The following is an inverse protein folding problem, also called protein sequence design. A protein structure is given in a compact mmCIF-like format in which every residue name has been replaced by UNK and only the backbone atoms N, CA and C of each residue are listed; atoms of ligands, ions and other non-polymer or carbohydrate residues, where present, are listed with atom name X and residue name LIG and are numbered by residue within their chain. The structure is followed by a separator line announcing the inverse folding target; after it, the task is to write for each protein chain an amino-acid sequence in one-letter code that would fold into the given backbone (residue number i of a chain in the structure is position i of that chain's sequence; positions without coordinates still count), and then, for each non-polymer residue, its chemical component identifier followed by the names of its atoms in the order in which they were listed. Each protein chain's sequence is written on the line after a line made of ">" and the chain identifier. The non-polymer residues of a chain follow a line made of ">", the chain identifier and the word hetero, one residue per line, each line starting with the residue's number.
data_IF_290386458466
#
_entry.id   IF_290386458466
#
_cell.length_a   1.000
_cell.length_b   1.000
_cell.length_c   1.000
_cell.angle_alpha   90.00
_cell.angle_beta   90.00
_cell.angle_gamma   90.00
#
_symmetry.space_group_name_H-M   'P 1'
#
loop_
_entity.id
_entity.type
_entity.pdbx_description
1 polymer ?
#
# COMPACT_ATOMS: atom_id res chain seq x y z
N UNK A 1 24.23 -8.52 18.59
CA UNK A 1 25.17 -8.07 17.67
C UNK A 1 24.47 -8.32 16.01
N UNK A 2 24.86 -7.33 14.98
CA UNK A 2 24.82 -7.50 14.09
C UNK A 2 25.74 -8.61 13.27
N UNK A 3 25.50 -9.61 12.62
CA UNK A 3 26.57 -10.60 12.23
C UNK A 3 25.95 -10.73 10.66
N UNK A 4 26.56 -11.55 9.74
CA UNK A 4 26.59 -11.88 8.57
C UNK A 4 26.57 -13.26 8.09
N UNK A 5 27.07 -14.24 9.73
CA UNK A 5 27.48 -15.30 9.11
C UNK A 5 27.37 -16.07 10.84
N UNK A 6 27.02 -17.63 10.27
CA UNK A 6 27.21 -18.30 12.03
C UNK A 6 28.15 -18.83 12.18
N UNK A 7 29.06 -19.03 13.13
CA UNK A 7 29.95 -20.20 13.50
C UNK A 7 30.68 -19.79 14.85
N UNK A 8 31.21 -20.46 15.53
CA UNK A 8 31.80 -20.60 16.94
C UNK A 8 31.78 -19.62 18.08
N UNK A 9 31.94 -18.26 17.23
CA UNK A 9 32.26 -16.83 17.93
C UNK A 9 30.99 -16.37 17.77
N UNK A 10 29.36 -17.09 16.89
CA UNK A 10 28.07 -16.60 17.32
C UNK A 10 27.44 -17.64 18.45
N UNK A 11 27.76 -18.84 18.57
CA UNK A 11 27.27 -19.87 19.46
C UNK A 11 26.78 -19.35 20.87
N UNK A 12 25.82 -19.80 21.14
CA UNK A 12 24.55 -19.23 22.57
C UNK A 12 25.34 -17.72 22.76
N UNK A 13 25.31 -16.74 21.66
CA UNK A 13 25.07 -15.29 21.22
C UNK A 13 23.53 -14.72 20.70
N UNK A 14 22.83 -14.08 21.44
CA UNK A 14 22.00 -13.42 20.45
C UNK A 14 22.50 -12.60 19.68
N UNK A 15 22.13 -12.85 18.37
CA UNK A 15 22.60 -11.92 17.13
C UNK A 15 21.38 -11.85 15.86
N UNK A 16 22.06 -10.67 15.02
CA UNK A 16 21.04 -10.32 14.72
C UNK A 16 21.57 -10.24 13.35
N UNK A 17 20.42 -11.05 12.19
CA UNK A 17 20.88 -11.01 10.70
C UNK A 17 19.93 -9.91 9.96
N UNK A 18 20.15 -9.07 9.41
CA UNK A 18 19.69 -8.17 8.31
C UNK A 18 19.23 -8.43 6.91
N UNK A 19 18.27 -8.10 6.39
CA UNK A 19 17.94 -8.00 5.08
C UNK A 19 17.85 -9.23 4.35
N UNK A 20 17.60 -10.53 5.26
CA UNK A 20 17.05 -11.79 4.77
C UNK A 20 15.96 -11.76 3.77
N UNK A 21 16.20 -12.83 3.15
CA UNK A 21 14.75 -13.43 2.50
C UNK A 21 15.01 -15.36 2.65
N UNK A 22 13.62 -15.59 2.65
CA UNK A 22 13.53 -17.34 2.10
C UNK A 22 14.38 -17.85 0.79
N UNK A 23 15.14 -18.45 0.89
CA UNK A 23 15.34 -19.25 -0.24
C UNK A 23 14.60 -20.19 -0.86
N UNK A 24 13.60 -20.75 -0.03
CA UNK A 24 12.23 -21.23 -0.38
C UNK A 24 11.31 -21.71 0.38
N UNK A 25 10.02 -20.36 -0.09
CA UNK A 25 9.44 -20.56 0.92
C UNK A 25 8.28 -21.78 1.67
N UNK A 26 8.49 -22.70 0.78
CA UNK A 26 7.99 -23.77 0.94
C UNK A 26 8.67 -24.71 2.14
N UNK A 27 9.57 -24.65 2.81
CA UNK A 27 10.10 -24.77 4.24
C UNK A 27 9.59 -24.32 5.20
N UNK A 28 8.83 -22.72 5.05
CA UNK A 28 7.96 -22.94 6.10
C UNK A 28 6.89 -24.09 6.40
N UNK A 29 6.40 -23.93 7.74
CA UNK A 29 5.22 -24.82 8.18
C UNK A 29 5.80 -26.61 7.87
N UNK A 30 6.80 -26.27 7.53
CA UNK A 30 7.21 -28.35 6.60
C UNK A 30 7.53 -29.62 7.86
N UNK A 31 7.44 -28.99 8.96
CA UNK A 31 7.59 -30.17 9.99
C UNK A 31 6.81 -30.06 11.79
N UNK A 32 6.59 -31.17 11.90
CA UNK A 32 5.59 -31.32 13.37
C UNK A 32 6.71 -31.02 14.65
N UNK A 33 7.49 -30.64 14.45
CA UNK A 33 8.74 -30.65 15.60
C UNK A 33 9.39 -29.79 15.59
N UNK A 34 8.84 -29.08 14.56
CA UNK A 34 10.23 -27.68 13.96
C UNK A 34 10.31 -28.40 12.58
N UNK A 35 10.90 -26.86 11.92
CA UNK A 35 11.43 -27.24 10.63
C UNK A 35 12.78 -26.05 10.33
N UNK A 36 13.47 -26.33 9.44
CA UNK A 36 14.64 -25.63 9.08
C UNK A 36 13.75 -24.35 7.99
N UNK A 37 14.88 -23.76 8.22
CA UNK A 37 14.15 -22.53 6.62
C UNK A 37 15.88 -22.16 6.57
N UNK A 38 16.28 -22.36 4.90
CA UNK A 38 17.33 -21.76 4.40
C UNK A 38 16.94 -20.08 3.98
N UNK A 39 17.45 -19.28 4.57
CA UNK A 39 17.81 -17.79 4.57
C UNK A 39 18.76 -17.02 3.66
N UNK A 40 18.82 -16.17 3.11
CA UNK A 40 19.47 -15.24 2.80
C UNK A 40 19.59 -14.43 2.60
N UNK A 41 20.91 -13.20 2.56
CA UNK A 41 20.92 -12.19 2.35
C UNK A 41 21.32 -11.77 0.91
N UNK A 42 21.46 -12.47 0.02
CA UNK A 42 21.82 -12.43 -1.36
C UNK A 42 23.41 -12.83 -1.86
N UNK A 43 24.41 -12.89 -0.49
CA UNK A 43 25.61 -13.39 -0.70
C UNK A 43 25.83 -14.08 0.37
N UNK A 44 24.98 -14.39 1.52
CA UNK A 44 25.41 -15.57 2.74
C UNK A 44 24.12 -16.72 2.70
N UNK A 45 24.07 -17.31 3.23
CA UNK A 45 22.82 -18.32 2.95
C UNK A 45 22.97 -19.23 4.59
N UNK A 46 22.32 -18.80 5.55
CA UNK A 46 22.45 -19.43 6.93
C UNK A 46 20.74 -20.31 6.78
N UNK A 47 21.05 -21.49 7.65
CA UNK A 47 19.91 -22.17 8.46
C UNK A 47 19.36 -21.42 9.40
N UNK A 48 17.70 -20.83 9.56
CA UNK A 48 17.08 -20.83 10.62
C UNK A 48 16.39 -21.67 11.38
N UNK A 49 16.43 -22.32 11.97
CA UNK A 49 15.59 -23.16 12.97
C UNK A 49 14.52 -22.61 13.88
N UNK A 50 13.28 -23.26 13.34
CA UNK A 50 12.13 -22.89 14.59
C UNK A 50 11.51 -24.00 15.08
N UNK A 51 11.62 -24.05 16.34
CA UNK A 51 11.36 -24.98 17.42
C UNK A 51 10.16 -25.41 17.45
N UNK A 52 8.96 -26.16 17.50
CA UNK A 52 7.65 -26.73 17.96
C UNK A 52 7.45 -25.74 19.25
N UNK A 53 7.90 -25.78 19.89
CA UNK A 53 7.57 -24.57 21.56
C UNK A 53 8.06 -23.61 21.48
N UNK A 54 8.13 -22.72 20.45
CA UNK A 54 8.48 -21.21 20.34
C UNK A 54 7.01 -20.73 19.55
N UNK A 55 6.28 -19.40 19.70
CA UNK A 55 5.13 -19.12 19.65
C UNK A 55 5.47 -18.63 17.72
N UNK A 56 6.40 -18.49 17.41
CA UNK A 56 6.89 -18.20 15.54
C UNK A 56 6.35 -19.85 14.89
N UNK A 57 6.21 -20.20 16.05
CA UNK A 57 5.30 -21.98 15.24
C UNK A 57 4.69 -21.97 15.20
N UNK A 58 3.79 -22.73 13.30
CA UNK A 58 2.64 -22.14 12.88
C UNK A 58 2.17 -20.33 12.77
N UNK A 59 2.98 -19.50 12.91
CA UNK A 59 2.76 -18.74 12.90
C UNK A 59 2.70 -18.23 10.91
N UNK A 60 2.33 -16.93 10.40
CA UNK A 60 2.16 -17.13 9.01
C UNK A 60 4.08 -16.69 8.78
N UNK A 61 4.65 -17.43 7.47
CA UNK A 61 5.31 -16.81 7.19
C UNK A 61 5.73 -15.35 6.34
N UNK A 62 6.97 -15.00 7.24
CA UNK A 62 7.86 -13.33 6.80
C UNK A 62 7.24 -13.13 5.16
N UNK A 63 6.91 -12.15 4.76
CA UNK A 63 6.96 -11.82 3.56
C UNK A 63 7.94 -10.89 2.63
N UNK A 64 8.76 -10.95 1.56
CA UNK A 64 9.61 -10.53 1.37
C UNK A 64 11.07 -10.20 2.49
N UNK A 65 11.86 -9.41 2.38
CA UNK A 65 12.65 -8.99 3.30
C UNK A 65 12.60 -8.62 4.45
N UNK A 66 13.12 -9.17 5.74
CA UNK A 66 13.10 -9.11 6.85
C UNK A 66 14.33 -9.25 7.65
N UNK A 67 14.29 -8.24 8.84
CA UNK A 67 15.36 -9.43 9.72
C UNK A 67 14.95 -10.03 10.53
N UNK A 68 16.16 -10.60 11.37
CA UNK A 68 15.69 -11.56 12.56
C UNK A 68 16.87 -12.23 13.25
N UNK A 69 16.25 -11.90 14.61
CA UNK A 69 17.07 -11.95 16.05
C UNK A 69 16.89 -13.33 16.58
N UNK A 70 18.25 -13.78 16.66
CA UNK A 70 17.97 -15.37 17.46
C UNK A 70 19.42 -15.61 18.04
N UNK A 71 19.11 -16.78 18.54
CA UNK A 71 20.65 -17.51 19.48
C UNK A 71 21.63 -17.92 18.34
N UNK A 72 22.61 -18.11 17.98
CA UNK A 72 23.25 -19.34 17.70
C UNK A 72 23.59 -20.26 18.02
N UNK A 73 23.08 -21.40 17.43
CA UNK A 73 23.15 -22.52 18.02
C UNK A 73 23.97 -23.64 16.88
N UNK A 74 24.23 -24.93 17.17
CA UNK A 74 24.71 -25.29 16.30
C UNK A 74 23.96 -27.17 16.40
N UNK A 75 23.64 -27.75 15.41
CA UNK A 75 23.34 -29.11 15.73
C UNK A 75 24.39 -29.91 14.89
N UNK A 76 25.29 -30.52 15.49
CA UNK A 76 26.51 -31.18 14.96
C UNK A 76 26.96 -32.18 16.05
N UNK A 77 26.75 -33.61 15.01
CA UNK A 77 27.45 -34.75 16.33
C UNK A 77 28.72 -35.63 15.88
N UNK A 78 29.24 -34.69 15.29
CA UNK A 78 30.37 -35.18 14.41
C UNK A 78 31.48 -34.20 15.03
N UNK A 79 32.75 -34.68 15.93
CA UNK A 79 34.14 -34.03 15.63
C UNK A 79 34.61 -33.75 14.74
N UNK A 80 35.30 -32.63 14.67
CA UNK A 80 35.72 -31.41 15.56
C UNK A 80 34.35 -30.66 16.36
N UNK A 81 33.19 -30.38 15.48
CA UNK A 81 31.99 -29.99 15.56
C UNK A 81 31.80 -28.40 15.39
N UNK A 82 32.32 -28.34 13.78
CA UNK A 82 32.64 -27.05 13.78
C UNK A 82 31.44 -26.80 12.11
N UNK A 83 30.74 -27.49 12.35
CA UNK A 83 29.19 -27.07 11.47
C UNK A 83 28.00 -27.22 12.18
N UNK A 84 27.60 -27.01 10.98
CA UNK A 84 25.58 -27.46 11.54
C UNK A 84 25.23 -25.90 12.13
N UNK A 85 25.79 -25.21 11.99
CA UNK A 85 25.15 -24.11 12.69
C UNK A 85 23.87 -23.38 12.22
N UNK A 86 23.07 -23.23 13.06
CA UNK A 86 21.51 -22.37 13.16
C UNK A 86 21.32 -21.08 13.97
N UNK A 87 20.90 -20.61 13.08
CA UNK A 87 20.21 -19.31 13.69
C UNK A 87 18.43 -20.13 14.63
N UNK A 88 18.10 -19.61 15.53
CA UNK A 88 17.26 -19.97 16.56
C UNK A 88 16.53 -19.03 16.78
N UNK A 89 15.57 -18.18 16.36
CA UNK A 89 14.75 -17.29 16.87
C UNK A 89 13.67 -17.76 18.15
N UNK A 90 13.48 -16.96 19.10
CA UNK A 90 12.98 -17.16 20.53
C UNK A 90 11.42 -16.81 20.20
N UNK A 91 11.01 -16.09 19.43
CA UNK A 91 9.56 -15.20 19.62
C UNK A 91 9.38 -14.68 18.07
N UNK A 92 8.08 -14.58 17.71
CA UNK A 92 7.39 -14.29 16.27
C UNK A 92 7.84 -12.75 16.48
N UNK A 93 7.96 -11.82 17.48
CA UNK A 93 8.68 -10.65 17.51
C UNK A 93 9.82 -10.54 17.04
N UNK A 94 10.60 -11.72 17.29
CA UNK A 94 12.15 -11.49 16.71
C UNK A 94 12.40 -11.54 15.07
N UNK A 95 11.16 -11.39 14.27
CA UNK A 95 11.10 -11.49 13.02
C UNK A 95 10.44 -10.38 12.69
N UNK A 96 11.26 -9.40 11.81
CA UNK A 96 10.49 -8.02 11.70
C UNK A 96 11.09 -7.60 10.28
N UNK A 97 10.06 -6.64 9.63
CA UNK A 97 10.19 -6.32 8.34
C UNK A 97 11.47 -5.36 8.41
N UNK A 98 12.59 -5.62 7.18
CA UNK A 98 13.94 -4.88 7.26
C UNK A 98 13.37 -3.23 7.42
N UNK A 99 13.94 -2.25 7.55
CA UNK A 99 14.01 -1.29 7.71
C UNK A 99 14.70 -0.41 6.45
N UNK A 100 13.62 0.05 5.53
CA UNK A 100 14.02 0.68 4.21
C UNK A 100 12.79 -0.59 3.11
N UNK A 101 12.48 -2.03 3.77
CA UNK A 101 11.30 -2.38 3.26
C UNK A 101 9.66 -2.13 3.12
N UNK A 102 10.23 -0.69 2.36
CA UNK A 102 8.79 -0.60 2.18
C UNK A 102 7.59 -1.93 1.94
N UNK A 103 7.13 -2.31 3.13
CA UNK A 103 5.69 -3.24 2.84
C UNK A 103 5.10 -2.40 1.31
N UNK A 104 5.16 -2.97 0.25
CA UNK A 104 4.45 -2.49 -0.89
C UNK A 104 2.86 -2.04 -0.45
N UNK A 105 2.64 -1.02 0.30
CA UNK A 105 1.25 -0.68 0.44
C UNK A 105 0.71 -0.70 -0.91
N UNK A 106 0.57 -1.32 -1.38
CA UNK A 106 -0.11 -1.58 -2.60
C UNK A 106 -1.92 -1.86 -2.37
N UNK A 107 -2.78 -1.33 -2.97
CA UNK A 107 -4.22 -2.08 -3.15
C UNK A 107 -4.80 -1.48 -5.09
N UNK A 108 -5.89 -2.99 -4.86
CA UNK A 108 -6.49 -2.44 -6.28
C UNK A 108 -7.48 -1.39 -5.58
N UNK A 109 -7.91 -0.28 -5.72
CA UNK A 109 -8.83 0.89 -5.59
C UNK A 109 -10.07 0.67 -6.32
N UNK A 110 -9.63 0.74 -7.75
CA UNK A 110 -10.88 0.19 -8.79
C UNK A 110 -10.78 -0.88 -9.71
N UNK A 111 -12.16 -1.10 -10.62
CA UNK A 111 -12.44 -2.02 -11.40
C UNK A 111 -13.73 -1.48 -12.46
N UNK A 112 -13.00 -1.53 -13.21
CA UNK A 112 -14.13 -0.97 -14.58
C UNK A 112 -14.23 -2.16 -15.40
N UNK A 113 -15.19 -3.00 -15.32
CA UNK A 113 -15.09 -4.77 -16.23
C UNK A 113 -16.12 -4.31 -17.02
N UNK A 114 -17.08 -2.92 -17.84
CA UNK A 114 -17.74 -3.02 -18.21
C UNK A 114 -17.67 -1.26 -19.20
N UNK A 115 -17.15 -0.56 -19.75
CA UNK A 115 -17.26 0.56 -19.74
C UNK A 115 -17.98 0.91 -20.72
N UNK A 116 -18.90 1.87 -21.33
CA UNK A 116 -20.28 2.36 -22.29
C UNK A 116 -19.15 3.26 -22.88
N UNK A 117 -17.81 3.51 -22.85
CA UNK A 117 -17.35 4.73 -23.90
C UNK A 117 -16.78 4.04 -25.45
N UNK A 118 -17.11 4.91 -25.96
CA UNK A 118 -16.77 4.55 -27.43
C UNK A 118 -15.57 5.24 -27.76
N UNK A 119 -14.85 6.00 -26.96
CA UNK A 119 -13.89 6.91 -27.13
C UNK A 119 -12.46 5.90 -26.63
N UNK A 120 -12.76 5.45 -25.63
CA UNK A 120 -11.71 3.81 -25.59
C UNK A 120 -12.65 2.81 -25.45
N UNK A 121 -11.76 1.44 -25.87
CA UNK A 121 -13.21 0.65 -25.88
C UNK A 121 -12.10 -0.39 -24.84
N UNK A 122 -12.38 -0.11 -23.83
CA UNK A 122 -11.63 -0.47 -23.06
C UNK A 122 -12.07 -0.99 -21.38
N UNK A 123 -11.85 -2.17 -20.78
CA UNK A 123 -11.97 -2.52 -19.20
C UNK A 123 -10.38 -1.57 -18.53
N UNK A 124 -11.02 -1.19 -17.33
CA UNK A 124 -9.34 -0.97 -16.52
C UNK A 124 -9.65 -1.44 -15.04
N UNK A 125 -8.53 -1.33 -14.28
CA UNK A 125 -8.69 -0.86 -13.38
C UNK A 125 -7.34 0.07 -12.51
N UNK A 126 -7.24 0.27 -11.45
CA UNK A 126 -6.60 1.35 -10.92
C UNK A 126 -5.83 0.42 -9.44
N UNK A 127 -4.37 0.70 -9.18
CA UNK A 127 -3.63 0.75 -8.74
C UNK A 127 -2.98 1.52 -7.31
N UNK A 128 -3.56 1.64 -6.47
CA UNK A 128 -3.08 2.75 -5.30
C UNK A 128 -2.12 2.16 -4.47
N UNK A 129 -0.92 2.76 -4.43
CA UNK A 129 0.28 3.21 -3.56
C UNK A 129 -0.16 3.85 -2.32
N UNK A 130 -0.59 3.32 -1.12
CA UNK A 130 -0.90 3.75 0.11
C UNK A 130 0.25 4.03 1.21
N UNK A 131 1.31 3.59 0.73
CA UNK A 131 2.70 3.61 1.17
C UNK A 131 3.25 5.49 1.13
N UNK A 132 4.38 5.62 1.93
CA UNK A 132 5.12 6.76 2.30
C UNK A 132 6.28 6.88 1.41
N UNK A 133 6.32 5.91 0.37
CA UNK A 133 7.55 5.61 -0.26
C UNK A 133 7.04 4.92 -1.75
N UNK A 134 7.94 5.61 -3.04
CA UNK A 134 7.68 5.40 -3.98
C UNK A 134 7.80 3.97 -4.40
N UNK A 135 6.77 3.57 -4.98
CA UNK A 135 7.12 1.13 -5.06
C UNK A 135 7.21 1.37 -6.54
N UNK A 136 8.87 0.61 -6.96
CA UNK A 136 8.86 -0.11 -8.83
C UNK A 136 8.13 -0.97 -8.60
N UNK A 137 7.55 -0.52 -9.83
CA UNK A 137 6.78 -2.11 -10.14
C UNK A 137 7.09 -2.88 -11.70
N UNK A 138 9.14 -2.63 -11.61
CA UNK A 138 9.29 -3.63 -12.43
C UNK A 138 9.27 -5.01 -12.27
N UNK A 139 8.51 -5.49 -13.25
CA UNK A 139 8.71 -7.07 -12.98
C UNK A 139 7.35 -7.49 -12.32
N UNK A 140 6.46 -6.86 -11.87
CA UNK A 140 5.43 -7.17 -10.77
C UNK A 140 4.52 -7.53 -11.65
N UNK A 141 3.49 -8.84 -11.28
CA UNK A 141 2.22 -9.12 -12.58
C UNK A 141 0.90 -8.68 -12.32
N UNK A 142 0.19 -9.01 -12.65
CA UNK A 142 -1.18 -9.49 -12.34
C UNK A 142 -1.68 -10.23 -12.83
N UNK A 143 -3.14 -11.15 -12.66
CA UNK A 143 -3.97 -11.79 -13.15
C UNK A 143 -5.63 -11.54 -12.83
N UNK A 144 -6.36 -12.06 -13.04
CA UNK A 144 -7.62 -12.24 -13.13
C UNK A 144 -7.81 -13.18 -12.02
N UNK A 145 -9.53 -13.83 -11.51
CA UNK A 145 -9.65 -15.05 -11.19
C UNK A 145 -9.01 -16.38 -11.11
N UNK A 146 -8.27 -16.25 -12.41
CA UNK A 146 -7.34 -17.45 -12.39
C UNK A 146 -6.29 -17.61 -11.58
N UNK A 147 -5.80 -16.33 -10.67
CA UNK A 147 -4.74 -15.97 -9.86
C UNK A 147 -2.95 -16.54 -10.29
N UNK A 148 -3.15 -16.67 -11.24
CA UNK A 148 -1.50 -17.01 -11.99
C UNK A 148 -0.61 -16.16 -11.80
N UNK A 149 0.52 -16.15 -11.33
CA UNK A 149 1.52 -15.04 -11.19
C UNK A 149 2.44 -14.71 -12.32
N UNK A 150 2.57 -14.01 -12.81
CA UNK A 150 3.46 -13.39 -14.22
C UNK A 150 2.49 -13.42 -15.77
N UNK A 151 1.30 -13.86 -15.56
CA UNK A 151 0.13 -13.76 -16.66
C UNK A 151 0.81 -12.20 -17.70
N UNK A 152 0.15 -10.94 -17.12
CA UNK A 152 0.77 -9.72 -17.20
C UNK A 152 1.61 -9.18 -16.76
N UNK A 153 3.00 -8.63 -16.60
CA UNK A 153 3.72 -8.68 -16.27
C UNK A 153 4.48 -6.57 -16.77
N UNK A 154 4.12 -6.04 -15.62
CA UNK A 154 4.42 -4.16 -15.94
C UNK A 154 5.73 -4.52 -16.51
N UNK A 155 5.80 -3.05 -17.08
CA UNK A 155 7.10 -2.50 -17.68
C UNK A 155 7.45 -1.90 -16.48
N UNK A 156 9.00 -1.17 -16.79
CA UNK A 156 9.30 -0.36 -16.19
C UNK A 156 8.65 1.10 -15.75
N UNK A 157 7.98 0.74 -14.65
CA UNK A 157 7.06 2.23 -14.09
C UNK A 157 6.79 1.89 -12.78
N UNK A 158 6.86 3.31 -12.01
CA UNK A 158 6.74 3.56 -10.50
C UNK A 158 5.41 4.46 -9.96
N UNK A 159 5.08 3.87 -9.05
CA UNK A 159 3.82 4.28 -8.40
C UNK A 159 4.12 5.27 -7.59
N UNK A 160 4.27 6.48 -7.50
CA UNK A 160 4.68 7.62 -6.45
C UNK A 160 3.66 7.23 -4.99
N UNK A 161 4.42 7.75 -3.89
CA UNK A 161 3.19 7.69 -2.46
C UNK A 161 2.46 8.88 -2.56
N UNK A 162 1.10 7.74 -2.27
CA UNK A 162 -0.05 8.19 -2.24
C UNK A 162 -0.57 8.64 -3.75
N UNK A 163 0.48 7.90 -4.78
CA UNK A 163 0.10 7.73 -5.98
C UNK A 163 -0.53 6.76 -6.84
N UNK A 164 -1.56 6.54 -8.16
CA UNK A 164 -2.27 5.90 -8.57
C UNK A 164 -1.50 5.48 -10.03
N UNK A 165 -1.62 4.45 -10.77
CA UNK A 165 -1.26 4.03 -11.98
C UNK A 165 -3.05 3.46 -12.39
N UNK A 166 -3.44 3.87 -13.52
CA UNK A 166 -4.74 3.01 -14.48
C UNK A 166 -4.14 2.07 -15.72
N UNK A 167 -4.49 0.48 -15.17
CA UNK A 167 -4.21 -0.05 -16.32
C UNK A 167 -5.10 -0.12 -17.14
N UNK A 168 -5.03 -0.31 -18.34
CA UNK A 168 -6.10 0.16 -19.46
C UNK A 168 -6.03 -1.03 -20.96
N UNK A 169 -7.00 -1.61 -21.06
CA UNK A 169 -6.87 -2.79 -21.65
C UNK A 169 -7.22 -2.28 -23.25
N UNK A 170 -6.77 -1.24 -23.75
CA UNK A 170 -6.47 -0.67 -24.92
C UNK A 170 -5.00 -0.32 -24.95
N UNK A 171 -4.69 -0.18 -25.96
CA UNK A 171 -3.12 0.26 -27.17
C UNK A 171 -2.69 1.86 -26.40
N UNK A 172 -1.50 1.63 -26.16
CA UNK A 172 -0.72 3.08 -26.16
C UNK A 172 -1.26 4.33 -26.56
N UNK A 173 -1.78 4.28 -27.91
CA UNK A 173 -2.69 5.11 -28.82
C UNK A 173 -3.32 5.77 -28.15
N UNK A 174 -4.31 5.45 -27.34
CA UNK A 174 -5.61 5.63 -27.14
C UNK A 174 -5.58 6.21 -25.79
N UNK A 175 -4.69 5.96 -24.59
CA UNK A 175 -4.19 7.06 -23.79
C UNK A 175 -4.49 8.25 -23.50
N UNK A 176 -4.57 9.22 -24.64
CA UNK A 176 -5.01 9.99 -24.80
C UNK A 176 -6.98 10.67 -24.52
N UNK A 177 -7.39 9.82 -25.28
CA UNK A 177 -8.94 9.04 -25.30
C UNK A 177 -9.45 9.11 -23.96
N UNK A 178 -8.70 8.21 -23.31
CA UNK A 178 -9.07 7.78 -22.08
C UNK A 178 -9.18 8.94 -20.98
N UNK A 179 -7.98 9.97 -21.07
CA UNK A 179 -7.80 11.08 -20.35
C UNK A 179 -8.89 11.98 -20.99
N UNK A 180 -8.93 12.04 -21.91
CA UNK A 180 -10.28 13.30 -22.75
C UNK A 180 -11.55 12.61 -21.89
N UNK A 181 -11.80 11.86 -22.36
CA UNK A 181 -12.91 11.00 -21.60
C UNK A 181 -13.42 11.04 -20.06
N UNK A 182 -12.47 10.84 -19.26
CA UNK A 182 -12.31 10.93 -18.06
C UNK A 182 -12.13 12.52 -17.98
N UNK A 183 -11.68 13.37 -18.20
CA UNK A 183 -11.65 15.02 -18.58
C UNK A 183 -10.73 15.39 -17.35
N UNK A 184 -9.35 14.20 -17.70
CA UNK A 184 -8.21 14.45 -17.13
C UNK A 184 -7.06 14.82 -18.07
N UNK A 185 -6.07 15.72 -17.76
CA UNK A 185 -4.88 16.07 -18.41
C UNK A 185 -3.74 15.56 -18.20
N UNK A 186 -3.32 15.46 -19.47
CA UNK A 186 -2.10 14.90 -19.61
C UNK A 186 -1.23 14.94 -18.71
N UNK A 187 -0.67 14.12 -18.00
CA UNK A 187 0.06 13.63 -16.82
C UNK A 187 -0.64 13.89 -15.32
N UNK A 188 -1.68 13.65 -15.32
CA UNK A 188 -2.75 14.03 -13.97
C UNK A 188 -2.84 12.82 -13.63
N UNK A 189 -2.47 11.10 -13.96
CA UNK A 189 -2.86 9.97 -13.96
C UNK A 189 -1.37 9.30 -14.72
N UNK A 190 -0.74 7.88 -14.21
CA UNK A 190 0.25 7.16 -15.20
C UNK A 190 -1.05 6.18 -15.71
N UNK A 191 -0.93 6.07 -16.93
CA UNK A 191 -1.39 4.85 -17.39
C UNK A 191 -0.95 4.03 -17.92
N UNK A 192 -1.52 2.28 -17.91
CA UNK A 192 -0.08 1.37 -18.73
C UNK A 192 -1.58 0.73 -19.64
N UNK A 193 -1.26 1.12 -20.79
CA UNK A 193 -1.47 0.16 -21.67
C UNK A 193 -1.49 -1.36 -21.77
N UNK A 194 -2.53 -2.22 -22.22
CA UNK A 194 -2.32 -3.42 -22.69
C UNK A 194 -0.45 -3.56 -23.38
N UNK A 195 -0.43 -3.28 -24.66
CA UNK A 195 0.58 -3.79 -25.49
C UNK A 195 1.61 -2.88 -25.10
N UNK A 196 1.49 -2.34 -23.90
CA UNK A 196 3.09 -1.92 -22.90
C UNK A 196 3.14 -3.01 -22.18
N UNK A 197 2.52 -3.78 -21.42
CA UNK A 197 2.72 -5.36 -20.52
C UNK A 197 3.06 -6.18 -21.06
N UNK A 198 3.89 -7.12 -20.62
CA UNK A 198 4.52 -8.28 -21.09
C UNK A 198 3.55 -9.31 -20.94
N UNK A 199 2.83 -9.60 -21.79
CA UNK A 199 1.66 -11.09 -21.85
C UNK A 199 0.83 -10.71 -22.28
N UNK A 200 -0.64 -11.24 -21.86
CA UNK A 200 -2.16 -10.62 -21.82
C UNK A 200 -2.83 -9.90 -20.69
N UNK A 201 -3.71 -9.18 -20.81
CA UNK A 201 -4.96 -8.78 -20.34
C UNK A 201 -5.67 -9.30 -20.03
N UNK A 202 -5.96 -10.04 -19.35
CA UNK A 202 -7.24 -11.35 -18.73
C UNK A 202 -8.45 -10.27 -19.56
N UNK A 203 -9.58 -10.76 -19.65
CA UNK A 203 -10.53 -9.81 -19.53
C UNK A 203 -11.55 -9.44 -18.25
N UNK A 204 -12.13 -8.36 -18.01
CA UNK A 204 -12.71 -8.36 -16.69
C UNK A 204 -14.28 -8.55 -17.30
N UNK A 205 -14.66 -9.68 -16.10
CA UNK A 205 -16.34 -9.89 -16.63
C UNK A 205 -17.35 -9.64 -15.24
N UNK A 206 -18.22 -8.55 -15.90
CA UNK A 206 -19.46 -7.92 -15.12
C UNK A 206 -20.12 -9.01 -14.81
N UNK A 207 -19.88 -10.31 -14.59
CA UNK A 207 -20.81 -10.82 -13.54
C UNK A 207 -19.92 -11.49 -12.31
N UNK A 208 -18.94 -10.66 -11.79
CA UNK A 208 -18.05 -11.51 -10.77
C UNK A 208 -16.74 -11.67 -11.77
N UNK A 209 -15.64 -11.43 -11.10
CA UNK A 209 -14.21 -11.18 -11.21
C UNK A 209 -13.16 -10.64 -10.33
N UNK A 210 -11.66 -10.61 -10.51
CA UNK A 210 -10.91 -10.54 -9.40
C UNK A 210 -9.69 -9.93 -9.92
N UNK A 211 -8.71 -8.79 -9.36
CA UNK A 211 -7.14 -8.42 -10.24
C UNK A 211 -6.65 -9.04 -8.60
N UNK A 212 -5.97 -9.80 -9.03
CA UNK A 212 -4.31 -10.55 -8.39
C UNK A 212 -3.25 -9.61 -8.62
N UNK A 213 -2.32 -9.05 -7.84
CA UNK A 213 -1.37 -8.32 -7.95
C UNK A 213 0.12 -8.84 -7.28
N UNK A 214 1.01 -9.45 -8.13
CA UNK A 214 2.01 -10.21 -7.22
C UNK A 214 3.18 -8.98 -7.34
N UNK A 215 4.35 -9.56 -6.63
CA UNK A 215 5.48 -8.91 -6.65
C UNK A 215 6.35 -9.79 -7.66
N UNK A 216 7.65 -9.03 -7.69
CA UNK A 216 8.66 -9.88 -8.70
C UNK A 216 9.05 -11.38 -8.42
N UNK A 217 8.58 -11.99 -7.39
CA UNK A 217 8.98 -13.15 -7.17
C UNK A 217 7.41 -13.49 -7.41
N UNK A 218 6.83 -13.56 -7.64
CA UNK A 218 5.17 -13.96 -7.74
C UNK A 218 4.44 -14.08 -6.41
N UNK A 219 4.78 -13.34 -5.16
CA UNK A 219 3.83 -13.73 -4.49
C UNK A 219 2.78 -12.35 -4.31
N UNK A 220 1.62 -12.67 -3.77
CA UNK A 220 0.34 -11.44 -3.82
C UNK A 220 0.62 -10.71 -2.95
N UNK A 221 -0.19 -9.83 -3.64
CA UNK A 221 0.55 -8.06 -2.61
C UNK A 221 -0.70 -7.60 -2.21
N UNK A 222 -1.84 -7.99 -3.24
CA UNK A 222 -3.11 -6.79 -3.05
C UNK A 222 -3.65 -7.66 -4.04
N UNK A 223 -4.60 -7.81 -3.70
CA UNK A 223 -6.15 -8.53 -4.72
C UNK A 223 -7.87 -7.42 -4.50
N UNK A 224 -8.23 -7.37 -5.37
CA UNK A 224 -9.80 -6.91 -5.53
C UNK A 224 -10.62 -7.66 -6.19
N UNK A 225 -11.56 -8.24 -5.62
CA UNK A 225 -12.70 -9.46 -6.20
C UNK A 225 -13.69 -8.76 -5.69
N UNK A 226 -14.92 -9.11 -6.75
CA UNK A 226 -16.45 -8.23 -6.89
C UNK A 226 -16.93 -9.78 -7.47
N UNK A 227 -18.26 -9.79 -6.95
CA UNK A 227 -19.37 -10.68 -7.87
C UNK A 227 -20.58 -10.61 -8.80
N UNK A 228 -20.17 -8.86 -9.23
CA UNK A 228 -21.26 -8.45 -10.07
C UNK A 228 -20.43 -6.75 -9.92
N UNK A 229 -20.65 -6.38 -11.32
CA UNK A 229 -20.92 -5.40 -11.48
C UNK A 229 -21.86 -4.71 -12.55
N UNK A 230 -22.26 -3.15 -12.28
CA UNK A 230 -22.82 -2.96 -13.29
C UNK A 230 -22.27 -2.60 -14.34
N UNK A 231 -22.94 -1.99 -16.13
CA UNK A 231 -22.49 -1.92 -16.50
C UNK A 231 -22.06 -0.52 -16.53
N UNK A 232 -20.61 0.45 -16.67
CA UNK A 232 -20.96 2.06 -16.97
C UNK A 232 -20.55 2.37 -15.40
N UNK A 233 -20.52 1.53 -14.81
CA UNK A 233 -19.85 2.11 -13.42
C UNK A 233 -18.46 1.08 -12.91
N UNK A 234 -17.62 1.77 -12.25
CA UNK A 234 -16.69 1.19 -11.38
C UNK A 234 -17.26 0.43 -10.21
N UNK A 235 -16.17 -0.61 -9.98
CA UNK A 235 -16.40 -1.25 -8.50
C UNK A 235 -15.24 -0.53 -7.45
N UNK A 236 -15.57 -0.23 -6.50
CA UNK A 236 -14.42 0.60 -5.59
C UNK A 236 -13.90 -0.33 -4.48
N UNK A 237 -12.93 -0.41 -4.08
CA UNK A 237 -12.10 -1.69 -3.27
C UNK A 237 -11.58 -0.22 -1.82
N UNK A 238 -11.46 -0.76 -0.75
CA UNK A 238 -10.78 -0.03 0.39
C UNK A 238 -9.22 -0.61 -0.01
N UNK A 239 -7.83 0.36 0.82
CA UNK A 239 -6.33 -0.58 0.97
C UNK A 239 -6.52 -1.64 1.61
N UNK A 240 -7.61 -2.60 1.77
CA UNK A 240 -7.60 -4.38 2.49
C UNK A 240 -8.37 -5.25 1.10
N UNK A 241 -8.39 -4.67 -0.01
CA UNK A 241 -9.10 -5.50 -1.11
C UNK A 241 -10.74 -5.39 -0.65
N UNK A 242 -11.35 -4.79 0.13
CA UNK A 242 -12.71 -5.21 0.79
C UNK A 242 -13.56 -4.71 -0.38
N UNK A 243 -14.32 -5.26 -1.30
CA UNK A 243 -15.18 -4.69 -1.90
C UNK A 243 -16.35 -3.51 -1.01
N UNK A 244 -16.32 -2.45 -1.94
CA UNK A 244 -17.16 -1.39 -0.89
C UNK A 244 -18.55 -0.83 -2.31
N UNK A 245 -18.42 -1.51 -3.65
CA UNK A 245 -19.91 -1.52 -4.30
C UNK A 245 -19.64 -0.90 -5.54
N UNK A 246 -20.54 -0.86 -6.47
CA UNK A 246 -20.39 -0.27 -7.71
C UNK A 246 -20.13 1.93 -6.91
N UNK A 247 -19.13 2.58 -8.01
CA UNK A 247 -19.15 3.56 -7.61
C UNK A 247 -20.30 4.63 -7.85
N UNK A 248 -20.06 5.70 -6.64
CA UNK A 248 -21.36 7.00 -6.91
C UNK A 248 -20.85 8.29 -7.81
N UNK A 249 -21.54 8.60 -8.32
CA UNK A 249 -21.52 9.86 -8.80
C UNK A 249 -21.71 11.15 -7.22
N UNK A 250 -20.64 11.54 -7.14
CA UNK A 250 -20.30 12.41 -6.39
C UNK A 250 -19.71 12.06 -5.25
N UNK A 251 -19.70 10.89 -5.00
CA UNK A 251 -19.13 9.94 -3.81
C UNK A 251 -17.72 9.57 -3.87
N UNK A 252 -17.02 9.65 -3.28
CA UNK A 252 -15.31 8.89 -3.09
C UNK A 252 -14.62 9.44 -4.10
N UNK A 253 -14.83 10.92 -4.74
CA UNK A 253 -14.38 11.18 -5.70
C UNK A 253 -14.61 10.66 -7.01
N UNK A 254 -15.50 9.37 -6.91
CA UNK A 254 -16.08 9.68 -8.39
C UNK A 254 -16.84 10.55 -9.13
N UNK A 255 -17.17 10.56 -10.57
CA UNK A 255 -17.89 11.51 -11.09
C UNK A 255 -18.34 10.43 -12.68
N UNK A 256 -19.55 11.76 -12.89
CA UNK A 256 -19.70 11.07 -14.49
C UNK A 256 -18.83 11.61 -15.58
N UNK A 257 -17.93 10.75 -16.44
CA UNK A 257 -17.39 10.75 -17.51
C UNK A 257 -18.28 11.51 -18.67
N UNK A 258 -17.81 11.66 -20.16
CA UNK A 258 -18.50 12.14 -21.16
C UNK A 258 -19.32 11.25 -21.76
N UNK A 259 -18.89 10.03 -21.43
CA UNK A 259 -19.90 9.32 -22.55
C UNK A 259 -20.84 9.12 -21.04
N UNK A 260 -20.83 8.97 -20.10
CA UNK A 260 -21.51 8.26 -18.74
C UNK A 260 -21.34 7.22 -18.25
N UNK A 261 -19.78 6.79 -18.28
CA UNK A 261 -19.32 6.31 -17.44
C UNK A 261 -19.31 6.58 -15.85
N UNK A 262 -19.30 6.13 -14.92
CA UNK A 262 -19.05 6.62 -13.30
C UNK A 262 -17.92 6.25 -12.57
N UNK A 263 -17.06 6.57 -12.22
CA UNK A 263 -15.93 6.21 -11.50
C UNK A 263 -14.81 7.29 -11.07
N UNK A 264 -13.80 7.16 -10.76
CA UNK A 264 -12.34 7.78 -9.94
C UNK A 264 -11.70 7.47 -10.48
N UNK A 265 -11.33 7.37 -11.86
CA UNK A 265 -9.84 7.20 -12.21
C UNK A 265 -8.57 8.37 -12.19
N UNK A 266 -7.48 7.83 -11.47
CA UNK A 266 -6.76 9.18 -11.16
C UNK A 266 -7.13 9.95 -9.93
N UNK A 267 -8.32 9.70 -9.67
CA UNK A 267 -8.65 10.27 -7.85
C UNK A 267 -8.92 9.16 -6.94
N UNK A 268 -8.02 8.86 -5.95
CA UNK A 268 -8.24 8.39 -4.69
C UNK A 268 -9.68 8.43 -4.52
N UNK A 269 -9.87 7.08 -4.19
CA UNK A 269 -11.33 6.89 -3.29
C UNK A 269 -10.67 7.41 -2.28
N UNK A 270 -11.35 8.28 -0.93
CA UNK A 270 -10.80 8.59 0.26
C UNK A 270 -11.52 7.11 0.78
N UNK A 271 -10.25 6.82 1.17
CA UNK A 271 -9.95 5.04 2.30
C UNK A 271 -10.96 5.72 3.35
N UNK A 272 -12.28 5.11 3.57
CA UNK A 272 -13.03 5.96 5.10
C UNK A 272 -12.35 4.95 5.82
N UNK A 273 -11.54 4.26 5.77
CA UNK A 273 -10.47 4.07 7.09
C UNK A 273 -9.70 4.66 7.04
N UNK A 274 -9.90 5.80 6.84
CA UNK A 274 -8.47 6.88 7.52
C UNK A 274 -7.95 6.51 9.22
N UNK A 275 -6.94 5.57 8.48
CA UNK A 275 -5.57 5.67 9.23
C UNK A 275 -5.47 7.39 9.59
N UNK A 276 -6.20 7.86 9.84
CA UNK A 276 -5.70 9.66 10.47
C UNK A 276 -4.27 9.07 11.33
N UNK A 277 -3.72 9.33 10.79
CA UNK A 277 -2.62 9.18 11.53
C UNK A 277 -2.89 10.65 12.52
N UNK A 278 -3.40 10.42 13.65
CA UNK A 278 -3.86 11.52 14.06
C UNK A 278 -2.61 12.31 14.35
N UNK A 279 -2.78 12.93 13.16
CA UNK A 279 -2.13 14.78 12.95
C UNK A 279 -2.49 15.82 13.90
N UNK A 280 -4.22 15.36 14.09
CA UNK A 280 -4.63 16.46 15.43
C UNK A 280 -5.29 15.55 16.31
N UNK A 281 -4.87 15.93 17.42
CA UNK A 281 -5.63 15.26 18.84
C UNK A 281 -6.71 16.06 18.65
N UNK A 282 -6.75 16.96 19.03
CA UNK A 282 -8.03 18.29 19.28
C UNK A 282 -8.05 19.07 18.64
N UNK A 283 -9.52 19.64 18.87
CA UNK A 283 -9.91 20.95 18.09
C UNK A 283 -10.62 22.11 19.48
N UNK A 284 -10.11 22.97 20.17
CA UNK A 284 -11.11 23.77 21.21
C UNK A 284 -10.47 25.19 20.72
N UNK A 285 -11.83 25.99 21.18
CA UNK A 285 -13.05 25.52 20.59
C UNK A 285 -13.94 25.02 19.72
N UNK A 286 -14.52 24.06 19.14
CA UNK A 286 -15.16 24.29 18.19
C UNK A 286 -17.14 23.84 18.37
N UNK A 287 -18.12 24.33 17.71
CA UNK A 287 -17.57 26.10 17.47
C UNK A 287 -16.92 27.06 17.83
N UNK A 288 -16.46 27.80 17.52
CA UNK A 288 -15.61 28.82 17.71
C UNK A 288 -15.80 30.38 17.37
N UNK A 289 -15.58 31.09 18.13
CA UNK A 289 -15.58 33.00 17.99
C UNK A 289 -14.81 33.40 17.24
N UNK A 290 -14.11 32.71 16.42
CA UNK A 290 -12.57 32.98 16.13
C UNK A 290 -11.11 32.86 16.36
N UNK A 291 -11.19 32.72 17.59
CA UNK A 291 -9.85 32.02 18.54
C UNK A 291 -10.13 30.51 18.56
N UNK A 292 -9.29 29.87 18.26
CA UNK A 292 -9.44 28.16 18.64
C UNK A 292 -7.88 27.53 18.78
N UNK A 293 -7.91 26.57 19.35
CA UNK A 293 -6.53 25.73 19.30
C UNK A 293 -6.68 24.21 18.62
N UNK A 294 -5.60 23.67 18.01
CA UNK A 294 -5.21 22.62 17.43
C UNK A 294 -4.26 22.23 17.78
N UNK A 295 -4.38 21.10 18.48
CA UNK A 295 -3.44 20.90 19.16
C UNK A 295 -2.99 19.38 17.92
N UNK A 296 -1.74 18.95 17.99
CA UNK A 296 -0.93 17.97 17.16
C UNK A 296 -0.65 16.75 18.05
N UNK A 297 -0.45 15.52 17.49
CA UNK A 297 -0.07 14.27 18.31
C UNK A 297 1.61 14.46 18.79
N UNK A 298 2.05 14.98 17.86
CA UNK A 298 3.95 15.43 18.51
C UNK A 298 4.10 16.68 17.73
N UNK A 299 5.28 17.33 18.28
CA UNK A 299 5.65 18.58 17.92
C UNK A 299 6.86 17.92 16.66
N UNK A 300 5.90 18.77 15.25
CA UNK A 300 5.83 18.20 13.72
C UNK A 300 5.86 19.87 13.53
N UNK A 301 6.66 19.36 11.97
CA UNK A 301 6.25 20.76 11.11
C UNK A 301 5.10 20.22 10.24
N UNK A 302 4.33 21.73 9.86
CA UNK A 302 2.79 21.21 9.61
C UNK A 302 2.98 22.35 8.41
N UNK A 303 1.97 22.33 7.60
CA UNK A 303 1.47 23.51 6.77
C UNK A 303 0.07 23.27 7.21
N UNK A 304 -1.08 24.20 7.58
CA UNK A 304 -2.09 24.69 7.95
C UNK A 304 -2.69 25.51 7.36
N UNK A 305 -3.97 25.12 6.48
CA UNK A 305 -4.75 25.73 5.42
C UNK A 305 -6.15 26.03 6.11
N UNK A 306 -7.13 27.04 5.80
CA UNK A 306 -8.52 26.94 6.04
C UNK A 306 -9.34 27.59 4.98
N UNK A 307 -9.83 27.09 4.48
CA UNK A 307 -11.08 27.14 3.26
C UNK A 307 -12.63 27.41 3.52
N UNK A 308 -13.06 28.24 3.36
CA UNK A 308 -14.43 28.79 2.95
C UNK A 308 -14.91 27.26 2.11
N UNK A 309 -16.25 26.98 1.91
CA UNK A 309 -17.01 26.46 1.69
C UNK A 309 -17.21 25.94 -0.34
N UNK A 310 -16.48 27.43 -0.28
CA UNK A 310 -16.65 27.63 -2.08
C UNK A 310 -14.72 27.23 -2.55
N UNK A 311 -14.08 26.97 -1.56
CA UNK A 311 -13.09 26.17 -1.92
C UNK A 311 -11.61 28.26 -1.70
N UNK A 312 -12.47 28.99 -0.95
CA UNK A 312 -10.75 30.01 -1.48
C UNK A 312 -10.48 29.72 0.40
N UNK A 313 -9.18 29.63 -0.12
CA UNK A 313 -7.89 30.07 1.39
C UNK A 313 -8.33 31.39 2.19
N UNK A 314 -8.95 31.66 3.13
CA UNK A 314 -9.28 32.17 4.27
C UNK A 314 -8.13 32.20 5.40
N UNK A 315 -7.64 31.49 5.49
CA UNK A 315 -6.19 31.11 6.59
C UNK A 315 -5.09 30.46 5.97
N UNK A 316 -3.81 30.75 5.98
CA UNK A 316 -2.75 29.72 5.70
C UNK A 316 -1.60 29.99 6.43
N UNK A 317 -1.44 29.06 7.54
CA UNK A 317 0.43 29.15 8.40
C UNK A 317 0.88 27.78 8.35
N UNK A 318 2.54 28.24 8.01
CA UNK A 318 3.38 26.88 7.92
C UNK A 318 3.61 27.17 9.91
N UNK A 319 4.72 26.02 10.02
CA UNK A 319 5.38 26.23 11.37
C UNK A 319 5.77 24.54 12.04
N UNK A 320 6.35 24.83 13.31
CA UNK A 320 6.69 23.44 14.09
C UNK A 320 6.02 23.84 15.33
N UNK A 321 5.95 22.75 15.70
CA UNK A 321 5.00 22.55 17.20
C UNK A 321 4.16 21.49 17.50
N UNK A 322 3.76 21.06 18.42
CA UNK A 322 2.22 20.37 19.01
C UNK A 322 1.25 21.50 19.35
N UNK A 323 1.08 22.96 18.82
CA UNK A 323 -0.16 23.83 19.74
C UNK A 323 0.30 24.69 18.48
N UNK A 324 -1.38 24.82 17.58
CA UNK A 324 -1.47 25.67 16.95
C UNK A 324 -2.55 26.29 17.64
N UNK A 325 -2.20 27.91 17.41
CA UNK A 325 -2.94 28.62 17.97
C UNK A 325 -3.76 29.22 16.17
N UNK A 326 -4.98 29.82 16.34
CA UNK A 326 -5.69 30.19 15.24
C UNK A 326 -6.57 31.27 15.64
N UNK A 327 -6.65 32.64 15.36
CA UNK A 327 -6.94 33.46 15.02
C UNK A 327 -7.81 33.78 13.88
N UNK A 328 -8.71 33.13 13.45
CA UNK A 328 -9.58 33.61 12.14
C UNK A 328 -10.46 34.59 12.06
N UNK A 329 -10.40 35.63 11.74
CA UNK A 329 -10.91 36.46 11.27
C UNK A 329 -12.09 36.63 9.68
N UNK A 330 -12.83 35.64 9.28
CA UNK A 330 -14.09 35.54 8.47
C UNK A 330 -15.09 35.52 9.18
N UNK A 331 -16.13 35.52 7.79
CA UNK A 331 -17.79 35.40 8.27
C UNK A 331 -18.00 34.13 8.84
N UNK A 332 -19.15 34.40 9.68
CA UNK A 332 -19.86 33.57 9.88
C UNK A 332 -20.22 32.16 8.97
N UNK A 333 -19.85 31.21 9.60
CA UNK A 333 -20.14 29.74 8.82
C UNK A 333 -19.61 28.45 9.11
N UNK A 334 -19.03 27.83 8.12
CA UNK A 334 -18.65 26.37 8.18
C UNK A 334 -17.10 26.60 7.37
N UNK A 335 -16.36 26.27 7.93
CA UNK A 335 -14.99 26.47 7.36
C UNK A 335 -14.20 24.82 7.75
N UNK A 336 -13.38 24.51 6.52
CA UNK A 336 -12.47 22.97 6.67
C UNK A 336 -10.79 23.59 6.03
N UNK A 337 -10.65 22.94 7.78
CA UNK A 337 -9.00 22.71 8.47
C UNK A 337 -8.52 22.06 7.82
N UNK A 338 -7.53 21.98 6.87
CA UNK A 338 -6.56 20.94 6.35
C UNK A 338 -4.98 21.23 6.98
N UNK A 339 -4.70 20.49 8.03
CA UNK A 339 -3.13 20.39 8.49
C UNK A 339 -2.24 19.17 7.95
N UNK A 340 -1.13 19.73 7.14
CA UNK A 340 -0.38 18.61 6.50
C UNK A 340 0.89 18.30 7.44
N UNK A 341 1.35 17.24 7.50
CA UNK A 341 2.53 16.86 8.07
C UNK A 341 3.13 16.03 7.40
N UNK A 342 4.35 15.77 7.65
CA UNK A 342 5.57 14.66 6.94
C UNK A 342 4.45 13.32 7.34
N UNK A 343 3.64 12.70 8.36
CA UNK A 343 3.16 11.57 8.59
C UNK A 343 1.73 11.90 8.28
N UNK A 344 1.45 12.82 7.54
CA UNK A 344 0.10 12.72 7.04
C UNK A 344 -0.67 13.77 7.12
N UNK A 345 -1.96 13.70 6.47
CA UNK A 345 -2.88 15.04 6.28
C UNK A 345 -4.08 14.67 7.21
N UNK A 346 -4.26 16.13 7.87
CA UNK A 346 -5.62 15.83 9.05
C UNK A 346 -6.74 16.49 8.21
N UNK A 347 -8.14 16.55 8.14
CA UNK A 347 -8.85 17.59 7.48
C UNK A 347 -10.03 17.55 8.97
N UNK A 348 -10.63 18.85 9.05
CA UNK A 348 -11.54 19.41 10.58
C UNK A 348 -12.57 20.03 9.84
N UNK A 349 -13.98 20.10 10.44
CA UNK A 349 -14.75 21.21 9.92
C UNK A 349 -14.52 22.44 10.99
N UNK A 350 -14.63 23.51 10.79
CA UNK A 350 -14.48 24.36 12.00
C UNK A 350 -15.75 25.15 11.79
N UNK A 351 -16.60 25.65 12.87
CA UNK A 351 -17.47 26.55 12.46
C UNK A 351 -17.85 27.52 13.65
N UNK A 352 -17.42 28.15 12.44
CA UNK A 352 -17.59 30.11 13.19
C UNK A 352 -19.00 30.32 13.36
N UNK A 353 -18.80 31.24 14.76
CA UNK A 353 -20.62 31.91 15.07
C UNK A 353 -20.36 33.33 15.67
#
# INVERSE_FOLDING_TARGET
>A
TVVTSLGEATESELVKFENMTMVDPTQWGSGSSGYNIDITNGSDTIVMRIDSDVDLFGATAPIGIFNVVGIGGQYDFSAPHFDGYQLLPRYQADITPASGVTTNKLSVSEIMSGSNSTAYNADWFEIHNYGDSAVDMTGFSWDDESEIPGTSTFPTVSIQAGGVIVVLDDVAANKDAFLAEWKLYAGSVTIVANDELTGSFPSLSQNGDAVFLYDANGSEIASGAYTAATAGFSVEFDTTGTFLGDAVDGTNGAYTSLEGDVGSPGNLTPNTSVDEAAVISSIYPNPTTGLFTVNLVSDISFEATITNMTGATVFHKEGTGAVLNIDLDAARGTYVLRVRTAQGTAVQMIVLQ
#
